data_IF_474659063801
#
_entry.id   IF_474659063801
#
_cell.length_a   1.000
_cell.length_b   1.000
_cell.length_c   1.000
_cell.angle_alpha   90.00
_cell.angle_beta   90.00
_cell.angle_gamma   90.00
#
_symmetry.space_group_name_H-M   'P 1'
#
loop_
_entity.id
_entity.type
_entity.pdbx_description
1 polymer ?
#
# COMPACT_ATOMS: atom_id res chain seq x y z
N UNK A 1 -12.47 -7.23 2.54
CA UNK A 1 -14.18 -7.58 2.54
C UNK A 1 -14.01 -8.63 4.00
N UNK A 2 -14.83 -8.43 4.77
CA UNK A 2 -14.87 -9.69 5.79
C UNK A 2 -15.45 -10.38 5.31
N UNK A 3 -14.61 -12.00 5.84
CA UNK A 3 -15.60 -13.33 5.28
C UNK A 3 -16.13 -13.77 6.38
N UNK A 4 -16.44 -13.72 7.35
CA UNK A 4 -17.24 -13.37 8.64
C UNK A 4 -19.19 -13.35 8.68
N UNK A 5 -18.94 -12.91 7.29
CA UNK A 5 -20.69 -12.67 7.62
C UNK A 5 -21.28 -13.90 6.02
N UNK A 6 -19.92 -13.61 5.08
CA UNK A 6 -20.16 -15.03 3.97
C UNK A 6 -20.63 -16.28 4.66
N UNK A 7 -21.30 -17.28 4.11
CA UNK A 7 -21.37 -18.73 4.74
C UNK A 7 -20.17 -19.25 4.12
N UNK A 8 -20.14 -20.90 4.80
CA UNK A 8 -19.39 -21.48 4.10
C UNK A 8 -19.07 -21.66 2.65
N UNK A 9 -20.51 -21.95 2.32
CA UNK A 9 -20.77 -22.70 1.04
C UNK A 9 -20.97 -21.66 0.05
N UNK A 10 -21.20 -20.71 0.34
CA UNK A 10 -20.60 -19.19 -0.80
C UNK A 10 -19.70 -19.07 -0.85
N UNK A 11 -18.33 -19.04 0.00
CA UNK A 11 -16.95 -18.86 -0.18
C UNK A 11 -16.40 -20.09 -0.85
N UNK A 12 -16.81 -21.75 -0.40
CA UNK A 12 -16.44 -22.09 -1.99
C UNK A 12 -17.02 -22.52 -3.07
N UNK A 13 -18.27 -21.57 -3.27
CA UNK A 13 -18.38 -21.47 -4.56
C UNK A 13 -17.84 -20.56 -5.50
N UNK A 14 -16.73 -19.30 -4.44
CA UNK A 14 -16.06 -18.73 -5.51
C UNK A 14 -14.88 -19.52 -5.95
N UNK A 15 -14.49 -20.79 -4.96
CA UNK A 15 -13.47 -21.47 -5.47
C UNK A 15 -13.89 -22.22 -6.47
N UNK A 16 -15.22 -22.55 -7.14
CA UNK A 16 -15.43 -23.37 -7.90
C UNK A 16 -15.69 -22.85 -8.81
N UNK A 17 -15.90 -24.06 -10.45
CA UNK A 17 -16.16 -23.39 -11.41
C UNK A 17 -14.72 -22.76 -12.59
N UNK A 18 -15.01 -22.14 -13.32
CA UNK A 18 -13.54 -22.03 -14.63
C UNK A 18 -12.66 -21.11 -13.40
N UNK A 19 -11.23 -21.71 -14.33
CA UNK A 19 -10.11 -20.89 -14.29
C UNK A 19 -10.05 -19.42 -15.22
N UNK A 20 -9.49 -18.30 -14.90
CA UNK A 20 -8.56 -17.72 -15.83
C UNK A 20 -7.43 -17.77 -15.28
N UNK A 21 -6.39 -17.34 -16.79
CA UNK A 21 -5.31 -16.99 -16.91
C UNK A 21 -4.44 -15.61 -16.95
N UNK A 22 -3.85 -15.38 -15.68
CA UNK A 22 -3.57 -13.84 -15.79
C UNK A 22 -1.82 -14.26 -16.38
N UNK A 23 -1.66 -13.31 -17.18
CA UNK A 23 -0.57 -13.03 -17.94
C UNK A 23 0.61 -11.90 -17.20
N UNK A 24 1.38 -12.33 -15.89
CA UNK A 24 1.92 -11.63 -15.20
C UNK A 24 3.38 -11.24 -16.09
N UNK A 25 3.18 -9.71 -16.71
CA UNK A 25 4.38 -9.29 -16.99
C UNK A 25 5.65 -8.26 -16.14
N UNK A 26 6.63 -8.32 -15.85
CA UNK A 26 7.63 -8.04 -14.78
C UNK A 26 9.02 -7.35 -15.34
N UNK A 27 9.59 -6.59 -14.88
CA UNK A 27 10.99 -5.62 -15.26
C UNK A 27 11.94 -5.39 -14.18
N UNK A 28 12.85 -5.48 -14.10
CA UNK A 28 13.19 -4.78 -12.92
C UNK A 28 15.22 -5.27 -12.87
N UNK A 29 15.78 -4.90 -11.72
CA UNK A 29 17.39 -5.13 -11.31
C UNK A 29 17.87 -5.93 -10.27
N UNK A 30 19.15 -6.56 -10.75
CA UNK A 30 19.01 -7.80 -9.88
C UNK A 30 18.94 -7.16 -8.57
N UNK A 31 19.42 -6.32 -8.08
CA UNK A 31 19.75 -5.76 -6.63
C UNK A 31 18.06 -5.80 -6.10
N UNK A 32 16.82 -5.34 -7.12
CA UNK A 32 15.77 -5.12 -6.38
C UNK A 32 15.04 -6.63 -6.28
N UNK A 33 15.55 -7.87 -6.92
CA UNK A 33 15.14 -9.38 -6.97
C UNK A 33 15.86 -9.46 -5.78
N UNK A 34 17.18 -9.18 -5.93
CA UNK A 34 17.34 -9.99 -4.21
C UNK A 34 16.56 -9.48 -3.05
N UNK A 35 16.92 -8.34 -2.68
CA UNK A 35 16.26 -7.94 -1.50
C UNK A 35 14.53 -8.28 -1.68
N UNK A 36 13.64 -8.39 -2.75
CA UNK A 36 12.60 -9.03 -3.17
C UNK A 36 12.46 -10.89 -2.26
N UNK A 37 13.58 -11.22 -2.84
CA UNK A 37 13.40 -12.59 -2.38
C UNK A 37 13.97 -12.71 -0.73
N UNK A 38 14.62 -11.80 -0.39
CA UNK A 38 15.27 -11.93 1.22
C UNK A 38 13.96 -11.63 1.47
N UNK A 39 13.24 -10.71 1.21
CA UNK A 39 11.83 -10.04 2.22
C UNK A 39 10.72 -11.49 2.04
N UNK A 40 10.63 -11.93 1.24
CA UNK A 40 10.03 -13.09 0.77
C UNK A 40 10.22 -14.67 1.87
N UNK A 41 11.98 -14.28 2.61
CA UNK A 41 12.03 -15.51 3.07
C UNK A 41 11.60 -15.56 4.10
N UNK A 42 11.14 -16.98 4.31
CA UNK A 42 9.76 -17.65 5.66
C UNK A 42 8.86 -16.94 5.59
N UNK A 43 8.46 -16.32 4.73
CA UNK A 43 6.92 -15.39 4.85
C UNK A 43 5.96 -16.39 3.77
N UNK A 44 6.44 -16.71 2.44
CA UNK A 44 5.88 -17.08 1.92
C UNK A 44 6.28 -18.92 1.47
N UNK A 45 5.27 -19.44 1.24
CA UNK A 45 5.52 -20.87 1.02
C UNK A 45 6.60 -21.20 0.12
N UNK A 46 7.58 -22.69 0.45
CA UNK A 46 8.73 -22.62 -0.20
C UNK A 46 8.53 -23.14 -1.78
N UNK A 47 7.47 -23.45 -2.58
CA UNK A 47 6.75 -22.93 -3.90
C UNK A 47 6.99 -21.55 -4.17
N UNK A 48 6.53 -21.10 -4.08
CA UNK A 48 6.61 -19.32 -4.14
C UNK A 48 8.06 -19.54 -4.01
N UNK A 49 8.39 -19.15 -3.26
CA UNK A 49 9.97 -19.12 -2.92
C UNK A 49 10.99 -19.37 -3.87
N UNK A 50 10.52 -21.14 -4.25
CA UNK A 50 11.27 -21.60 -5.51
C UNK A 50 11.40 -20.69 -6.69
N UNK A 51 9.99 -19.89 -6.97
CA UNK A 51 9.49 -19.60 -8.16
C UNK A 51 9.84 -17.91 -8.23
N UNK A 52 10.28 -17.21 -6.44
CA UNK A 52 10.58 -16.16 -6.97
C UNK A 52 12.12 -15.88 -7.16
N UNK A 53 13.24 -17.26 -6.93
CA UNK A 53 14.70 -17.34 -7.14
C UNK A 53 14.16 -17.96 -8.83
N UNK A 54 13.78 -18.31 -9.17
CA UNK A 54 13.38 -18.72 -10.38
C UNK A 54 13.21 -17.52 -12.02
N UNK A 55 12.09 -16.35 -11.46
CA UNK A 55 11.64 -15.19 -11.66
C UNK A 55 12.80 -14.50 -11.45
N UNK A 56 13.59 -14.07 -10.89
CA UNK A 56 14.60 -13.25 -10.65
C UNK A 56 16.19 -13.83 -11.75
N UNK A 57 16.08 -14.77 -11.96
CA UNK A 57 17.20 -15.91 -12.71
C UNK A 57 17.30 -15.12 -14.13
N UNK A 58 16.18 -14.51 -14.10
CA UNK A 58 15.32 -13.94 -15.64
C UNK A 58 15.78 -12.03 -15.80
N UNK A 59 16.63 -11.95 -14.53
CA UNK A 59 16.67 -10.35 -14.58
C UNK A 59 17.36 -9.83 -15.77
N UNK A 60 17.66 -8.18 -16.09
CA UNK A 60 17.64 -8.14 -17.41
C UNK A 60 17.45 -8.90 -18.63
N UNK A 61 16.56 -9.33 -19.03
CA UNK A 61 15.81 -9.60 -19.75
C UNK A 61 14.72 -8.95 -20.33
N UNK A 62 14.12 -8.09 -21.21
CA UNK A 62 13.19 -6.86 -21.75
C UNK A 62 12.09 -8.01 -21.57
N UNK A 63 11.38 -7.65 -20.50
CA UNK A 63 9.90 -8.06 -20.50
C UNK A 63 9.77 -9.80 -20.22
N UNK A 64 10.08 -9.96 -18.70
CA UNK A 64 9.65 -11.68 -19.08
C UNK A 64 8.11 -11.86 -18.24
N UNK A 65 7.80 -12.55 -18.74
CA UNK A 65 6.08 -13.35 -17.84
C UNK A 65 6.03 -14.55 -17.30
N UNK A 66 5.04 -14.92 -16.77
CA UNK A 66 4.45 -16.08 -16.35
C UNK A 66 2.88 -15.98 -16.42
N UNK A 67 2.85 -17.45 -16.47
CA UNK A 67 1.09 -17.85 -16.41
C UNK A 67 0.58 -18.38 -15.18
N UNK A 68 -0.57 -17.53 -14.75
CA UNK A 68 -0.61 -17.97 -13.48
C UNK A 68 -2.67 -18.42 -13.60
N UNK A 69 -2.76 -19.54 -13.00
CA UNK A 69 -4.28 -19.54 -13.21
C UNK A 69 -4.92 -19.30 -11.54
N UNK A 70 -6.17 -18.48 -11.40
CA UNK A 70 -7.10 -18.49 -10.59
C UNK A 70 -8.29 -18.83 -10.44
N UNK A 71 -9.21 -18.95 -9.95
CA UNK A 71 -10.77 -19.22 -9.82
C UNK A 71 -11.24 -18.03 -10.37
N UNK A 72 -12.30 -17.84 -11.37
CA UNK A 72 -12.52 -16.49 -12.11
C UNK A 72 -13.28 -15.84 -11.36
N UNK A 73 -14.41 -16.56 -10.44
CA UNK A 73 -15.14 -15.76 -9.80
C UNK A 73 -14.70 -15.36 -7.47
N UNK A 74 -13.48 -16.24 -7.73
CA UNK A 74 -12.52 -16.08 -6.50
C UNK A 74 -12.06 -14.82 -6.59
N UNK A 75 -11.57 -14.48 -8.15
CA UNK A 75 -10.44 -13.40 -8.90
C UNK A 75 -11.56 -12.06 -8.89
N UNK A 76 -13.09 -11.77 -9.58
CA UNK A 76 -14.02 -10.99 -9.28
C UNK A 76 -14.40 -10.50 -8.18
N UNK A 77 -14.53 -11.42 -7.06
CA UNK A 77 -15.17 -11.11 -6.01
C UNK A 77 -14.27 -10.49 -5.26
N UNK A 78 -12.65 -10.13 -5.60
CA UNK A 78 -11.51 -9.92 -4.87
C UNK A 78 -10.88 -8.28 -5.48
N UNK A 79 -11.68 -8.26 -6.47
CA UNK A 79 -11.09 -7.27 -7.47
C UNK A 79 -11.80 -6.25 -8.40
N UNK A 80 -12.60 -5.46 -8.34
CA UNK A 80 -13.25 -4.29 -8.51
C UNK A 80 -12.55 -4.27 -10.34
N UNK A 81 -11.54 -4.57 -10.87
CA UNK A 81 -11.16 -3.94 -11.97
C UNK A 81 -11.67 -5.82 -12.13
N UNK A 82 -11.57 -6.65 -12.17
CA UNK A 82 -12.13 -7.67 -12.23
C UNK A 82 -13.17 -8.03 -12.67
N UNK A 83 -14.66 -7.76 -11.68
CA UNK A 83 -15.63 -8.06 -11.68
C UNK A 83 -16.49 -7.00 -12.48
N UNK A 84 -15.80 -6.18 -13.23
CA UNK A 84 -16.18 -5.80 -14.22
C UNK A 84 -15.90 -5.92 -16.05
N UNK A 85 -14.78 -7.19 -15.63
CA UNK A 85 -14.38 -7.27 -16.75
C UNK A 85 -15.13 -8.92 -17.33
N UNK A 86 -15.82 -9.86 -16.21
CA UNK A 86 -16.64 -11.12 -15.83
C UNK A 86 -17.22 -10.79 -17.33
N UNK A 87 -18.41 -9.81 -17.39
CA UNK A 87 -19.29 -10.26 -18.70
C UNK A 87 -18.23 -10.05 -19.96
N UNK A 88 -17.34 -9.33 -20.36
CA UNK A 88 -16.72 -9.30 -21.29
C UNK A 88 -15.99 -10.57 -21.49
N UNK A 89 -15.32 -11.40 -20.23
CA UNK A 89 -14.43 -12.64 -19.94
C UNK A 89 -15.39 -13.72 -21.00
N UNK A 90 -16.99 -13.71 -20.24
CA UNK A 90 -18.02 -14.93 -20.69
C UNK A 90 -18.40 -14.75 -22.21
N UNK A 91 -18.47 -13.45 -22.85
CA UNK A 91 -18.23 -13.19 -24.46
C UNK A 91 -17.22 -13.94 -24.95
N UNK A 92 -15.68 -13.09 -24.35
CA UNK A 92 -14.90 -14.16 -25.05
C UNK A 92 -14.78 -15.49 -24.65
N UNK A 93 -15.14 -15.85 -24.48
CA UNK A 93 -14.58 -17.45 -24.14
C UNK A 93 -15.69 -17.90 -24.75
N UNK A 94 -16.96 -18.01 -25.48
CA UNK A 94 -18.17 -18.23 -25.95
C UNK A 94 -17.85 -17.57 -27.68
N UNK A 95 -16.92 -16.69 -27.78
CA UNK A 95 -16.18 -16.96 -29.28
C UNK A 95 -15.07 -17.11 -29.85
N UNK A 96 -14.01 -16.76 -28.55
CA UNK A 96 -12.80 -17.47 -28.76
C UNK A 96 -12.15 -18.45 -27.56
N UNK A 97 -12.42 -19.71 -27.72
CA UNK A 97 -12.17 -20.61 -26.87
C UNK A 97 -10.63 -20.71 -25.97
N UNK A 98 -10.03 -20.50 -27.35
CA UNK A 98 -8.67 -21.15 -26.78
C UNK A 98 -7.22 -20.14 -26.62
N UNK A 99 -7.77 -18.82 -26.00
CA UNK A 99 -6.86 -17.56 -26.08
C UNK A 99 -7.47 -16.82 -24.65
N UNK A 100 -8.00 -17.97 -23.60
CA UNK A 100 -8.37 -16.74 -22.73
C UNK A 100 -7.54 -16.35 -21.35
N UNK A 101 -6.52 -14.59 -21.30
CA UNK A 101 -6.06 -14.72 -20.67
C UNK A 101 -6.09 -13.07 -20.21
N UNK A 102 -5.72 -12.67 -19.34
CA UNK A 102 -5.55 -11.13 -18.76
C UNK A 102 -4.36 -10.71 -18.72
N UNK A 103 -3.13 -10.21 -19.36
CA UNK A 103 -2.13 -9.15 -19.11
C UNK A 103 -2.27 -8.41 -18.20
N UNK A 104 -1.17 -8.29 -16.93
CA UNK A 104 -0.96 -7.84 -16.27
C UNK A 104 0.56 -6.96 -16.06
N UNK A 105 0.72 -5.61 -16.01
CA UNK A 105 2.00 -5.13 -15.51
C UNK A 105 2.42 -4.90 -14.10
N UNK A 106 3.34 -5.82 -13.42
CA UNK A 106 3.36 -5.81 -12.19
C UNK A 106 4.85 -4.99 -12.16
N UNK A 107 5.16 -4.26 -12.85
CA UNK A 107 6.71 -2.94 -12.89
C UNK A 107 7.86 -3.88 -12.48
N UNK A 108 8.21 -3.46 -11.30
CA UNK A 108 9.53 -3.88 -10.26
C UNK A 108 9.19 -5.05 -9.55
N UNK A 109 7.90 -5.37 -9.61
CA UNK A 109 7.52 -6.89 -8.55
C UNK A 109 7.73 -7.62 -9.06
N UNK A 110 8.45 -8.84 -8.75
CA UNK A 110 8.34 -10.30 -9.27
C UNK A 110 6.85 -10.99 -8.89
N UNK A 111 6.74 -11.77 -9.97
CA UNK A 111 5.40 -12.38 -10.02
C UNK A 111 4.79 -12.90 -8.79
N UNK A 112 6.20 -13.85 -8.24
CA UNK A 112 5.96 -14.69 -7.03
C UNK A 112 5.04 -14.20 -5.92
N UNK A 113 4.92 -12.43 -5.52
CA UNK A 113 4.00 -11.79 -5.05
C UNK A 113 2.07 -12.48 -5.63
N UNK A 114 2.31 -11.62 -6.75
CA UNK A 114 1.26 -12.56 -7.05
C UNK A 114 0.92 -13.50 -6.93
N UNK A 115 1.58 -14.89 -6.87
CA UNK A 115 0.89 -16.29 -6.80
C UNK A 115 1.06 -16.44 -5.34
N UNK A 116 1.90 -15.66 -4.46
CA UNK A 116 1.44 -15.54 -2.68
C UNK A 116 0.24 -14.88 -2.63
N UNK A 117 -0.38 -13.95 -3.17
CA UNK A 117 -1.03 -13.07 -2.85
C UNK A 117 -2.48 -13.77 -2.77
N UNK A 118 -2.56 -14.42 -4.75
CA UNK A 118 -3.79 -14.84 -5.21
C UNK A 118 -4.00 -15.87 -4.54
N UNK A 119 -2.65 -17.01 -3.56
CA UNK A 119 -3.10 -18.59 -3.23
C UNK A 119 -3.41 -18.35 -1.86
N UNK A 120 -2.85 -17.26 -0.90
CA UNK A 120 -3.17 -16.67 0.48
C UNK A 120 -4.78 -16.17 0.33
N UNK A 121 -5.44 -15.95 -0.88
CA UNK A 121 -6.68 -14.98 -0.75
C UNK A 121 -7.54 -16.74 -1.05
N UNK A 122 -7.28 -17.59 -1.91
CA UNK A 122 -8.08 -18.61 -2.15
C UNK A 122 -8.11 -19.72 -0.87
N UNK A 123 -6.92 -19.62 -0.28
CA UNK A 123 -6.62 -20.31 1.18
C UNK A 123 -7.97 -19.46 2.37
N UNK A 124 -7.94 -18.87 2.02
CA UNK A 124 -8.89 -17.75 3.55
C UNK A 124 -9.94 -17.98 2.87
N UNK A 125 -10.43 -17.95 1.56
CA UNK A 125 -11.93 -18.12 1.28
C UNK A 125 -12.03 -19.76 1.82
N UNK A 126 -11.42 -20.43 1.85
CA UNK A 126 -11.54 -22.01 1.92
C UNK A 126 -11.70 -22.34 3.65
N UNK A 127 -10.98 -21.73 4.04
CA UNK A 127 -10.60 -21.83 6.02
C UNK A 127 -11.50 -21.09 6.26
N UNK A 128 -12.11 -20.20 6.08
CA UNK A 128 -13.10 -19.28 6.60
C UNK A 128 -12.65 -18.51 7.27
N UNK A 129 -11.06 -17.90 6.86
CA UNK A 129 -10.37 -16.56 8.07
C UNK A 129 -10.97 -15.40 7.38
N UNK A 130 -11.50 -14.65 8.41
CA UNK A 130 -11.77 -13.34 7.84
C UNK A 130 -11.12 -12.80 7.68
N UNK A 131 -10.93 -11.82 6.71
CA UNK A 131 -9.74 -10.75 6.75
C UNK A 131 -8.27 -10.24 7.46
N UNK A 132 -8.31 -11.08 8.23
CA UNK A 132 -6.89 -10.75 8.62
C UNK A 132 -5.51 -11.32 8.09
N UNK A 133 -5.96 -10.38 6.83
CA UNK A 133 -4.22 -10.91 5.78
C UNK A 133 -3.33 -10.10 6.56
N UNK A 134 -3.09 -10.16 8.03
CA UNK A 134 -2.35 -10.01 9.34
C UNK A 134 -1.98 -11.49 9.66
N UNK A 135 -1.12 -11.92 10.43
CA UNK A 135 -0.63 -12.75 11.46
C UNK A 135 -1.34 -11.76 12.92
N UNK A 136 -1.98 -12.29 13.69
CA UNK A 136 -2.88 -11.95 15.07
C UNK A 136 -1.43 -10.92 15.50
N UNK A 137 -0.06 -10.75 15.63
CA UNK A 137 1.00 -9.98 15.41
C UNK A 137 2.08 -10.22 14.34
N UNK A 138 1.71 -9.09 13.74
CA UNK A 138 2.80 -9.40 12.29
C UNK A 138 4.23 -8.98 12.61
N UNK A 139 5.05 -10.45 12.26
CA UNK A 139 6.46 -9.74 12.91
C UNK A 139 6.89 -8.73 12.27
N UNK A 140 7.84 -7.76 12.55
CA UNK A 140 8.32 -6.30 12.28
C UNK A 140 10.02 -6.28 12.32
N UNK A 141 10.34 -7.39 12.88
CA UNK A 141 11.82 -7.47 13.02
C UNK A 141 12.87 -7.47 11.80
N UNK A 142 13.44 -6.67 11.42
CA UNK A 142 14.62 -7.04 10.62
C UNK A 142 14.30 -6.18 8.95
N UNK A 143 13.36 -7.64 8.27
CA UNK A 143 13.78 -7.90 6.72
C UNK A 143 12.01 -7.52 6.11
N UNK A 144 11.45 -8.08 7.21
CA UNK A 144 9.93 -8.71 6.99
C UNK A 144 9.05 -7.42 6.76
N UNK A 145 9.44 -5.94 7.02
CA UNK A 145 8.60 -4.96 6.79
C UNK A 145 8.61 -4.68 4.86
N UNK A 146 9.70 -5.01 4.03
CA UNK A 146 9.38 -4.92 2.85
C UNK A 146 8.45 -6.10 2.08
N UNK A 147 8.28 -7.25 2.94
CA UNK A 147 7.40 -8.20 2.19
C UNK A 147 6.02 -7.88 2.24
N UNK A 148 5.25 -7.11 3.34
CA UNK A 148 4.14 -6.81 3.52
C UNK A 148 4.08 -5.40 2.21
N UNK A 149 4.95 -4.80 2.00
CA UNK A 149 5.16 -3.72 1.22
C UNK A 149 5.14 -4.12 -0.83
N UNK A 150 5.42 -4.96 -0.69
CA UNK A 150 5.31 -6.36 -1.99
C UNK A 150 4.36 -6.71 -2.23
N UNK A 151 3.48 -7.41 -0.99
CA UNK A 151 2.13 -7.58 -0.98
C UNK A 151 0.84 -7.01 -1.03
N UNK A 152 1.15 -5.47 -0.77
CA UNK A 152 0.40 -4.74 -0.61
C UNK A 152 0.02 -3.64 -2.59
N UNK A 153 1.38 -3.79 -3.00
CA UNK A 153 1.99 -3.03 -4.21
C UNK A 153 1.12 -4.55 -5.45
N UNK A 154 1.09 -5.61 -4.97
CA UNK A 154 0.55 -6.78 -5.71
C UNK A 154 -0.75 -6.56 -5.45
N UNK A 155 -1.34 -6.48 -4.16
CA UNK A 155 -3.11 -6.49 -4.27
C UNK A 155 -3.46 -5.25 -4.97
N UNK A 156 -2.78 -4.33 -5.49
CA UNK A 156 -3.32 -2.85 -5.76
C UNK A 156 -3.25 -3.05 -7.21
N UNK A 157 -1.85 -3.49 -8.05
CA UNK A 157 -2.14 -4.24 -9.55
C UNK A 157 -2.92 -5.59 -10.14
N UNK A 158 -3.25 -6.72 -8.76
CA UNK A 158 -4.48 -7.25 -8.63
C UNK A 158 -5.53 -6.19 -8.67
N UNK A 159 -5.96 -5.00 -8.52
CA UNK A 159 -7.29 -4.39 -8.25
C UNK A 159 -7.98 -5.12 -7.50
N UNK A 160 -6.99 -5.50 -5.96
CA UNK A 160 -7.88 -5.92 -4.84
C UNK A 160 -8.15 -4.69 -3.77
N UNK A 161 -8.27 -3.74 -4.32
CA UNK A 161 -8.30 -2.37 -2.96
C UNK A 161 -8.47 -2.64 -1.81
N UNK A 162 -9.52 -3.28 -1.58
CA UNK A 162 -10.25 -3.66 0.07
C UNK A 162 -9.42 -4.26 0.71
N UNK A 163 -8.37 -5.74 -0.13
CA UNK A 163 -7.67 -5.93 1.09
C UNK A 163 -6.20 -5.14 0.97
N UNK A 164 -6.13 -4.43 -0.11
CA UNK A 164 -4.51 -3.78 0.46
C UNK A 164 -4.95 -2.64 1.03
N UNK A 165 -6.27 -1.76 1.38
CA UNK A 165 -6.65 -1.03 2.56
C UNK A 165 -6.32 -1.78 3.60
N UNK A 166 -7.19 -3.04 4.00
CA UNK A 166 -6.93 -3.52 5.15
C UNK A 166 -5.30 -3.63 5.73
N UNK A 167 -4.80 -4.62 4.91
CA UNK A 167 -3.41 -4.36 5.09
C UNK A 167 -2.28 -2.61 5.47
N UNK A 168 -3.32 -2.46 4.55
CA UNK A 168 -2.29 -0.64 4.72
C UNK A 168 -2.50 -0.23 6.32
N UNK A 169 -3.68 0.01 6.62
CA UNK A 169 -4.50 0.41 7.71
C UNK A 169 -3.86 -0.18 9.11
N UNK A 170 -3.70 -1.93 8.72
CA UNK A 170 -3.29 -2.25 9.98
C UNK A 170 -1.33 -3.04 10.12
N UNK A 171 -0.65 -3.01 9.47
CA UNK A 171 0.79 -2.80 9.14
C UNK A 171 1.51 -1.73 8.81
N UNK A 172 0.92 -1.64 7.30
CA UNK A 172 1.83 -0.22 6.81
C UNK A 172 2.07 1.06 7.27
N UNK A 173 0.96 0.98 7.88
CA UNK A 173 0.91 2.98 8.70
C UNK A 173 1.78 2.37 10.04
N UNK A 174 1.60 1.61 10.83
CA UNK A 174 3.79 0.89 11.47
C UNK A 174 4.55 1.18 11.21
N UNK A 175 4.80 0.26 9.84
CA UNK A 175 5.93 0.54 9.54
C UNK A 175 6.09 1.58 8.89
N UNK A 176 5.58 2.62 8.11
CA UNK A 176 6.17 3.72 7.79
C UNK A 176 6.54 4.74 8.69
N UNK A 177 5.43 4.80 10.28
CA UNK A 177 5.93 5.63 11.24
C UNK A 177 6.64 5.28 12.22
N UNK A 178 6.74 4.20 12.72
CA UNK A 178 7.77 3.64 13.71
C UNK A 178 8.90 3.05 13.36
N UNK A 179 8.93 2.42 11.67
CA UNK A 179 10.09 1.63 11.17
C UNK A 179 10.70 1.85 10.01
N UNK A 180 10.62 2.87 9.77
CA UNK A 180 11.20 3.87 8.40
C UNK A 180 11.09 3.33 7.54
N UNK A 181 10.21 2.36 6.97
CA UNK A 181 9.80 1.84 6.30
C UNK A 181 10.15 2.57 4.69
N UNK A 182 10.29 4.18 4.29
CA UNK A 182 10.30 4.69 3.17
C UNK A 182 11.19 6.01 3.28
N UNK A 183 12.07 5.55 4.44
CA UNK A 183 13.13 6.78 4.85
C UNK A 183 14.23 6.58 3.55
N UNK A 184 14.46 5.43 3.30
CA UNK A 184 15.68 5.18 2.40
C UNK A 184 14.77 6.02 0.49
N UNK A 185 16.17 6.48 0.08
CA UNK A 185 15.09 7.25 -1.25
C UNK A 185 15.29 6.29 -2.37
N UNK A 186 15.92 5.03 -2.39
CA UNK A 186 15.44 3.60 -3.52
C UNK A 186 14.33 3.21 -3.39
N UNK A 187 13.51 2.59 -1.60
CA UNK A 187 12.26 2.45 -1.29
C UNK A 187 11.29 3.66 -1.78
N UNK A 188 11.27 4.65 -1.47
CA UNK A 188 10.48 5.99 -2.03
C UNK A 188 10.13 5.92 -3.04
N UNK A 189 11.30 6.05 -3.74
CA UNK A 189 11.25 6.17 -5.57
C UNK A 189 10.01 4.74 -5.96
N UNK A 190 10.59 3.61 -5.33
CA UNK A 190 9.64 2.25 -5.51
C UNK A 190 8.41 2.47 -5.23
N UNK A 191 8.01 3.33 -3.98
CA UNK A 191 6.72 3.62 -4.08
C UNK A 191 6.17 4.22 -4.40
N UNK A 192 6.46 5.76 -4.80
CA UNK A 192 6.40 6.91 -6.39
C UNK A 192 6.06 6.27 -7.63
N UNK A 193 7.07 5.43 -7.48
CA UNK A 193 6.52 4.38 -9.57
C UNK A 193 5.40 3.72 -8.99
N UNK A 194 5.33 3.14 -8.10
CA UNK A 194 4.33 1.80 -8.62
C UNK A 194 2.79 2.53 -7.41
N UNK A 195 2.66 3.17 -7.04
CA UNK A 195 1.30 4.49 -6.72
C UNK A 195 0.90 5.84 -7.25
N UNK A 196 -0.38 5.03 -7.00
CA UNK A 196 -1.14 6.33 -7.92
C UNK A 196 -1.22 7.56 -6.68
N UNK A 197 -1.33 9.01 -6.74
CA UNK A 197 -1.73 10.10 -5.78
C UNK A 197 -2.87 9.88 -5.17
N UNK A 198 -3.75 8.98 -5.45
CA UNK A 198 -5.47 8.53 -4.87
C UNK A 198 -4.91 7.59 -3.84
N UNK A 199 -4.10 7.00 -4.10
CA UNK A 199 -3.99 5.75 -3.07
C UNK A 199 -3.43 6.03 -1.63
N UNK A 200 -3.95 5.60 -0.63
CA UNK A 200 -3.79 5.73 0.85
C UNK A 200 -2.29 5.88 1.24
N UNK A 201 -1.70 4.92 0.99
CA UNK A 201 0.03 4.92 1.30
C UNK A 201 1.09 6.03 0.92
N UNK A 202 0.42 6.69 -0.57
CA UNK A 202 1.10 7.46 -1.21
C UNK A 202 0.85 9.10 0.12
N UNK A 203 -0.24 8.86 0.25
CA UNK A 203 -0.34 10.12 1.16
C UNK A 203 0.15 9.60 2.34
N UNK A 204 0.23 8.91 2.85
CA UNK A 204 0.76 8.55 4.17
C UNK A 204 2.21 8.82 4.44
N UNK A 205 2.85 8.60 3.24
CA UNK A 205 4.08 8.73 2.76
C UNK A 205 4.42 10.61 2.92
N UNK A 206 3.57 11.03 2.10
CA UNK A 206 3.91 12.50 1.93
C UNK A 206 3.46 12.93 3.48
N UNK A 207 2.67 12.45 4.57
CA UNK A 207 2.29 12.98 5.88
C UNK A 207 3.84 12.71 6.64
N UNK A 208 4.38 11.57 6.20
CA UNK A 208 5.36 10.99 7.28
C UNK A 208 6.73 12.45 6.85
N UNK A 209 6.99 12.59 5.40
CA UNK A 209 7.85 13.24 4.81
C UNK A 209 7.78 14.93 5.46
N UNK A 210 6.29 15.34 5.21
CA UNK A 210 6.11 16.86 6.36
C UNK A 210 6.38 16.93 7.62
N UNK A 211 6.16 15.61 8.43
CA UNK A 211 6.79 15.08 9.57
C UNK A 211 8.18 15.77 9.93
N UNK A 212 8.92 14.89 9.32
CA UNK A 212 10.67 14.27 9.47
C UNK A 212 11.26 15.66 9.37
N UNK A 213 10.76 16.55 7.78
CA UNK A 213 10.98 18.16 7.95
C UNK A 213 10.93 18.90 8.51
N UNK A 214 9.89 19.21 9.52
CA UNK A 214 9.33 19.76 10.40
C UNK A 214 10.19 19.35 11.68
N UNK A 215 10.85 18.40 12.24
CA UNK A 215 11.72 17.83 12.98
C UNK A 215 13.06 18.62 12.79
N UNK A 216 13.11 18.65 11.36
CA UNK A 216 14.48 18.70 10.96
C UNK A 216 15.09 17.03 11.11
N UNK A 217 14.39 16.04 10.88
CA UNK A 217 15.15 14.85 10.41
C UNK A 217 14.61 13.80 9.50
N UNK A 218 14.50 14.79 8.46
CA UNK A 218 14.63 14.33 6.89
C UNK A 218 15.75 13.05 6.91
N UNK A 219 15.13 12.12 6.72
CA UNK A 219 16.28 10.85 6.00
C UNK A 219 17.30 11.37 4.51
N UNK A 220 16.50 12.01 3.42
CA UNK A 220 17.29 12.31 2.49
C UNK A 220 18.14 13.92 2.41
N UNK A 221 19.24 13.70 1.73
CA UNK A 221 19.99 15.26 1.29
C UNK A 221 19.04 16.25 0.70
N UNK A 222 19.09 17.34 0.68
CA UNK A 222 18.64 18.41 -0.72
C UNK A 222 18.97 17.83 -1.96
N UNK A 223 19.76 17.23 -2.29
CA UNK A 223 20.27 16.43 -3.72
C UNK A 223 18.86 15.61 -3.72
N UNK A 224 18.98 14.76 -3.11
CA UNK A 224 18.17 13.59 -3.22
C UNK A 224 16.57 13.99 -3.17
N UNK A 225 16.29 14.69 -2.11
CA UNK A 225 14.82 15.44 -2.72
C UNK A 225 14.47 16.24 -3.90
N UNK A 226 15.64 16.94 -4.27
CA UNK A 226 15.32 17.17 -5.76
C UNK A 226 15.29 16.64 -6.77
N UNK A 227 15.81 15.71 -6.25
CA UNK A 227 15.94 14.17 -7.52
C UNK A 227 14.25 13.87 -7.56
N UNK A 228 14.00 13.54 -6.45
CA UNK A 228 12.95 12.83 -6.15
C UNK A 228 11.31 13.63 -6.40
N UNK A 229 10.95 14.88 -6.00
CA UNK A 229 10.15 16.24 -6.63
C UNK A 229 10.51 16.19 -8.00
N UNK A 230 11.55 16.35 -8.83
CA UNK A 230 11.44 16.83 -10.09
C UNK A 230 10.98 15.50 -10.85
N UNK A 231 11.42 13.91 -10.08
CA UNK A 231 10.96 12.56 -10.97
C UNK A 231 8.85 12.87 -10.78
N UNK A 232 9.27 13.02 -9.32
CA UNK A 232 7.28 12.66 -9.13
C UNK A 232 6.50 14.22 -8.46
N UNK A 233 6.41 15.19 -9.51
CA UNK A 233 6.17 16.52 -8.84
C UNK A 233 4.74 16.92 -8.26
N UNK A 234 4.04 15.60 -8.69
CA UNK A 234 2.75 15.29 -7.28
C UNK A 234 2.94 15.10 -6.13
N UNK A 235 4.37 14.08 -5.85
CA UNK A 235 4.57 14.03 -4.18
C UNK A 235 4.59 15.38 -3.75
N UNK A 236 6.09 16.16 -4.63
CA UNK A 236 6.27 17.25 -4.02
C UNK A 236 5.69 17.96 -3.76
N UNK A 237 4.71 18.49 -5.05
CA UNK A 237 3.34 19.36 -4.21
C UNK A 237 3.06 18.93 -3.11
N UNK A 238 2.16 17.64 -3.16
CA UNK A 238 1.24 17.31 -2.05
C UNK A 238 2.44 17.64 -0.65
N UNK A 239 3.68 16.80 -0.47
CA UNK A 239 4.67 17.53 0.63
C UNK A 239 4.24 18.99 1.08
N UNK A 240 4.57 19.74 0.06
CA UNK A 240 4.40 21.36 0.50
C UNK A 240 3.43 22.05 0.35
N UNK A 241 2.38 21.76 -0.42
CA UNK A 241 0.74 22.03 0.40
C UNK A 241 0.48 21.53 1.75
N UNK A 242 1.02 20.18 2.08
CA UNK A 242 0.55 20.01 3.35
C UNK A 242 1.70 20.61 4.46
N UNK A 243 3.12 20.96 4.45
CA UNK A 243 3.64 21.96 5.07
C UNK A 243 3.38 23.27 5.36
N UNK A 244 2.68 23.96 4.20
CA UNK A 244 2.47 25.73 3.95
C UNK A 244 0.68 25.35 5.08
N UNK A 245 -0.12 23.92 4.77
CA UNK A 245 -1.61 24.01 5.65
C UNK A 245 -1.07 24.03 6.96
N UNK A 246 -0.17 23.00 7.35
CA UNK A 246 0.24 22.79 8.92
C UNK A 246 1.03 24.00 9.80
N UNK A 247 1.55 24.72 9.08
CA UNK A 247 2.40 26.48 9.51
C UNK A 247 1.42 27.14 9.36
N UNK A 248 -0.05 27.08 8.27
CA UNK A 248 -1.28 28.48 8.58
C UNK A 248 -1.85 27.60 10.13
N UNK A 249 -2.18 26.05 10.43
CA UNK A 249 -2.95 25.95 11.72
C UNK A 249 -2.11 26.03 12.65
N UNK A 250 -0.59 26.00 12.72
CA UNK A 250 -0.10 26.78 13.98
C UNK A 250 0.20 27.84 14.35
N UNK A 251 0.10 28.91 13.29
CA UNK A 251 0.16 30.38 13.23
C UNK A 251 -1.65 30.75 14.01
N UNK A 252 -2.58 29.82 13.78
CA UNK A 252 -3.97 30.06 13.96
C UNK A 252 -3.89 29.61 15.35
N UNK A 253 -3.24 28.57 15.48
CA UNK A 253 -3.13 27.98 17.21
C UNK A 253 -2.70 29.20 17.91
N UNK A 254 -1.05 29.62 18.03
CA UNK A 254 -0.59 30.66 18.65
C UNK A 254 -1.52 31.77 18.78
N UNK A 255 -2.33 32.64 17.29
CA UNK A 255 -2.83 33.74 17.45
C UNK A 255 -4.04 33.24 18.17
N UNK A 256 -4.72 32.20 18.28
CA UNK A 256 -5.89 32.34 19.24
C UNK A 256 -5.76 31.97 21.19
N UNK A 257 -4.16 31.21 21.00
CA UNK A 257 -3.63 31.05 22.56
C UNK A 257 -3.22 32.20 22.72
N UNK A 258 -2.74 33.26 22.10
CA UNK A 258 -2.35 34.61 22.37
C UNK A 258 -3.53 35.18 22.73
N UNK A 259 -4.86 35.56 21.82
CA UNK A 259 -6.07 36.13 22.26
C UNK A 259 -6.70 36.06 23.46
N UNK A 260 -6.57 34.14 24.24
CA UNK A 260 -7.04 33.56 25.23
C UNK A 260 -6.63 33.93 26.45
N UNK A 261 -5.27 34.24 26.40
CA UNK A 261 -4.27 35.14 27.32
C UNK A 261 -4.87 36.90 27.54
N UNK A 262 -4.73 37.53 26.66
CA UNK A 262 -5.51 38.10 26.46
C UNK A 262 -6.91 38.73 27.09
N UNK A 263 -7.66 38.20 26.93
CA UNK A 263 -8.90 38.18 27.40
C UNK A 263 -9.13 37.28 28.61
N UNK A 264 -8.35 36.32 29.86
CA UNK A 264 -8.04 36.31 31.06
C UNK A 264 -7.46 37.15 31.70
N UNK A 265 -6.37 37.73 30.97
CA UNK A 265 -6.01 39.30 31.99
C UNK A 265 -6.67 40.17 31.82
N UNK A 266 -7.18 40.62 31.00
CA UNK A 266 -8.20 42.11 31.03
C UNK A 266 -9.41 41.33 31.80
N UNK A 267 -9.83 40.55 32.28
CA UNK A 267 -10.65 40.26 33.29
C UNK A 267 -10.11 40.33 35.03
N UNK A 268 -8.68 39.92 34.95
CA UNK A 268 -8.64 40.14 36.28
C UNK A 268 -8.49 41.57 37.35
N UNK A 269 -7.99 42.97 35.91
CA UNK A 269 -7.86 44.22 36.26
C UNK A 269 -8.81 45.08 36.30
N UNK A 270 -10.27 44.30 36.10
CA UNK A 270 -11.54 45.19 36.53
C UNK A 270 -12.39 45.18 37.86
N UNK A 271 -11.81 44.73 38.66
CA UNK A 271 -12.20 45.04 39.84
C UNK A 271 -11.71 45.67 41.38
N UNK A 272 -10.99 46.75 41.40
CA UNK A 272 -10.60 47.86 42.28
C UNK A 272 -10.73 49.27 41.93
N UNK A 273 -12.03 49.39 42.26
CA UNK A 273 -12.72 50.83 42.44
C UNK A 273 -14.00 50.88 43.09
N UNK A 274 -14.68 50.54 43.80
CA UNK A 274 -15.65 50.96 44.94
C UNK A 274 -15.37 51.32 46.19
N UNK A 275 -15.04 52.17 46.80
CA UNK A 275 -14.88 52.61 48.42
C UNK A 275 -16.84 53.30 47.85
N UNK A 276 -17.62 52.32 48.69
CA UNK A 276 -18.57 53.14 49.33
C UNK A 276 -18.51 54.19 50.71
N UNK A 277 -18.44 55.21 50.59
CA UNK A 277 -18.44 56.54 51.25
C UNK A 277 -20.11 56.03 52.21
N UNK A 278 -19.94 55.61 53.49
CA UNK A 278 -20.87 55.91 54.22
C UNK A 278 -20.32 56.19 55.76
#
# INVERSE_FOLDING_TARGET
>A
MDFSHIDRETRLQLLGGTTITLVLHYSGSTPHYAQQISAAQNNVNPYVYEKLGEQAGNAGRAFSSIRVEVPEKALAAASQDFAGLVPHVVYKRECEPETYYQQLYLGQILPGYAMHVLTWYCCALRDGLSGDFLPEKPSVQECDKFFWLYSYMTMRKLGMHCFANSLGDSILGILVEKYQLVDEMWILDFVLENLTEGDPLFRLVADRYVVLENMGQSSLSLEQWDVITHTYPHFGHLVTNRQAALREMSELGKAMEMAVIHTEGNTIQGCNGGELEL
#
